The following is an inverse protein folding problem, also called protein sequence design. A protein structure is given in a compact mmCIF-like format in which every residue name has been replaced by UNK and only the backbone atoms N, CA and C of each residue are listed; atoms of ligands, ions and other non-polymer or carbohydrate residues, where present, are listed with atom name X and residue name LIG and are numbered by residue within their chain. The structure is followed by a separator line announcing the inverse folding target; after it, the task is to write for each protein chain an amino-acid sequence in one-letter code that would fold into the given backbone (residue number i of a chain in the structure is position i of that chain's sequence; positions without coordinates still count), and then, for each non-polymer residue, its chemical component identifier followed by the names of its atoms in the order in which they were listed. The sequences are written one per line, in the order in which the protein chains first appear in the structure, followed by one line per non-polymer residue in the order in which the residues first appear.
data_IF_047061842599
#
_entry.id   IF_047061842599
#
_cell.length_a   1.000
_cell.length_b   1.000
_cell.length_c   1.000
_cell.angle_alpha   90.00
_cell.angle_beta   90.00
_cell.angle_gamma   90.00
#
_symmetry.space_group_name_H-M   'P 1'
#
loop_
_entity.id
_entity.type
_entity.pdbx_description
1 polymer ?
#
# COMPACT_ATOMS: atom_id res chain seq x y z
N UNK A 1 25.45 -3.38 52.34
CA UNK A 1 26.09 -4.54 52.46
C UNK A 1 26.16 -4.53 50.83
N UNK A 2 27.24 -5.07 50.11
CA UNK A 2 27.33 -5.59 48.67
C UNK A 2 28.21 -6.73 48.39
N UNK A 3 27.99 -7.75 47.32
CA UNK A 3 28.11 -8.51 46.66
C UNK A 3 27.24 -8.44 45.45
N UNK A 4 28.12 -8.37 44.21
CA UNK A 4 29.43 -7.81 43.29
C UNK A 4 30.36 -9.42 43.09
N UNK A 5 30.18 -10.40 41.84
CA UNK A 5 30.87 -11.25 41.14
C UNK A 5 30.86 -11.05 39.89
N UNK A 6 32.25 -11.06 39.02
CA UNK A 6 31.88 -11.36 37.98
C UNK A 6 33.78 -11.64 37.65
N UNK A 7 34.36 -12.46 36.34
CA UNK A 7 34.36 -13.31 35.68
C UNK A 7 35.21 -14.07 36.71
N UNK A 8 36.90 -14.21 35.20
CA UNK A 8 36.70 -14.27 33.93
C UNK A 8 37.48 -15.93 34.16
N UNK A 9 38.53 -16.36 33.23
CA UNK A 9 38.42 -16.15 32.00
C UNK A 9 38.51 -17.24 30.96
N UNK A 10 39.37 -16.95 29.34
CA UNK A 10 38.86 -18.03 28.47
C UNK A 10 40.64 -18.65 28.34
N UNK A 11 40.23 -19.48 27.27
CA UNK A 11 41.53 -20.43 26.75
C UNK A 11 41.72 -20.08 25.20
N UNK A 12 43.09 -20.17 24.97
CA UNK A 12 43.11 -20.26 23.40
C UNK A 12 43.92 -20.94 23.00
N UNK A 13 43.63 -21.63 21.43
CA UNK A 13 45.04 -22.50 21.15
C UNK A 13 44.87 -22.43 19.45
N UNK A 14 45.94 -22.10 18.89
CA UNK A 14 46.07 -22.56 17.78
C UNK A 14 47.92 -22.06 18.01
N UNK A 15 48.68 -22.58 16.90
CA UNK A 15 48.88 -23.33 15.59
C UNK A 15 49.63 -24.46 15.27
N UNK A 16 49.31 -25.19 14.07
CA UNK A 16 50.32 -25.74 13.15
C UNK A 16 49.87 -26.04 11.68
N UNK A 17 50.87 -25.16 10.72
CA UNK A 17 50.80 -25.30 9.29
C UNK A 17 50.60 -26.50 8.52
N UNK A 18 50.12 -26.64 7.63
CA UNK A 18 50.42 -26.72 6.04
C UNK A 18 51.69 -28.00 5.37
N UNK A 19 51.42 -28.83 4.49
CA UNK A 19 50.84 -28.03 3.12
C UNK A 19 50.30 -29.05 2.55
N UNK A 20 49.58 -28.61 1.07
CA UNK A 20 48.86 -29.45 0.13
C UNK A 20 48.92 -28.34 -1.33
N UNK A 21 49.16 -28.83 -2.85
CA UNK A 21 49.35 -27.96 -3.77
C UNK A 21 47.68 -28.64 -5.04
N UNK A 22 47.00 -27.75 -5.62
CA UNK A 22 46.43 -27.73 -6.34
C UNK A 22 46.26 -26.82 -7.59
N UNK A 23 46.37 -26.77 -8.90
CA UNK A 23 46.48 -25.82 -9.95
C UNK A 23 45.43 -26.57 -10.83
N UNK A 24 44.57 -26.19 -11.73
CA UNK A 24 43.97 -26.69 -12.65
C UNK A 24 42.77 -25.92 -13.76
N UNK A 25 42.79 -24.98 -14.53
CA UNK A 25 41.49 -24.42 -14.85
C UNK A 25 41.00 -25.55 -15.78
N UNK A 26 39.46 -25.29 -16.37
CA UNK A 26 38.63 -26.39 -17.37
C UNK A 26 38.72 -25.42 -18.66
N UNK A 27 38.98 -26.20 -19.62
CA UNK A 27 38.63 -26.28 -21.00
C UNK A 27 37.73 -26.31 -21.43
N UNK A 28 36.95 -25.10 -22.08
CA UNK A 28 35.63 -25.19 -23.27
C UNK A 28 36.28 -25.94 -24.20
N UNK A 29 35.60 -26.19 -25.09
CA UNK A 29 35.63 -27.08 -26.29
C UNK A 29 34.50 -26.47 -27.70
N UNK A 30 35.30 -26.07 -28.40
CA UNK A 30 34.15 -25.55 -29.77
C UNK A 30 33.76 -26.91 -30.47
N UNK A 31 32.13 -26.26 -31.11
CA UNK A 31 31.58 -26.79 -32.59
C UNK A 31 31.12 -26.18 -32.80
N UNK A 32 31.42 -26.21 -34.43
CA UNK A 32 30.66 -25.09 -35.63
C UNK A 32 30.02 -25.59 -36.42
N UNK A 33 28.70 -24.69 -36.37
CA UNK A 33 28.10 -24.95 -38.11
C UNK A 33 27.42 -26.25 -38.31
N UNK A 34 26.14 -26.70 -38.65
CA UNK A 34 25.30 -26.11 -39.52
C UNK A 34 23.86 -26.28 -39.50
N UNK A 35 23.01 -25.73 -39.71
CA UNK A 35 22.31 -26.16 -41.04
C UNK A 35 21.03 -24.99 -42.07
N UNK A 36 20.63 -25.13 -42.65
CA UNK A 36 20.08 -24.19 -43.63
C UNK A 36 18.68 -23.45 -43.42
N UNK A 37 18.06 -22.79 -44.05
CA UNK A 37 16.72 -22.52 -44.40
C UNK A 37 15.76 -22.69 -44.36
N UNK A 38 14.78 -22.27 -43.45
CA UNK A 38 13.23 -21.94 -44.04
C UNK A 38 13.10 -20.81 -43.66
N UNK A 39 12.12 -20.17 -45.18
CA UNK A 39 11.67 -19.08 -45.49
C UNK A 39 10.04 -18.95 -45.45
N UNK A 40 9.56 -18.25 -44.66
CA UNK A 40 8.29 -17.53 -44.96
C UNK A 40 7.98 -16.02 -44.43
N UNK A 41 7.16 -15.65 -45.23
CA UNK A 41 7.11 -13.73 -45.51
C UNK A 41 5.56 -13.61 -45.20
N UNK A 42 6.13 -12.33 -44.89
CA UNK A 42 4.63 -11.04 -44.16
C UNK A 42 3.94 -11.33 -43.27
N UNK A 43 4.58 -11.35 -42.11
CA UNK A 43 2.84 -10.16 -41.75
C UNK A 43 3.59 -9.29 -40.56
N UNK A 44 4.05 -8.59 -40.91
CA UNK A 44 4.70 -7.46 -39.34
C UNK A 44 4.49 -5.74 -40.65
N UNK A 45 3.82 -5.61 -39.46
CA UNK A 45 3.84 -3.73 -39.87
C UNK A 45 2.40 -2.96 -39.09
N UNK A 46 2.90 -1.49 -38.63
CA UNK A 46 1.67 -1.23 -37.45
C UNK A 46 2.21 -1.43 -35.94
N UNK A 47 3.54 -1.71 -35.98
CA UNK A 47 3.79 -0.86 -34.07
C UNK A 47 5.01 -0.62 -34.57
N UNK A 48 5.38 0.92 -34.46
CA UNK A 48 6.63 1.77 -34.43
C UNK A 48 6.26 2.66 -33.66
N UNK A 49 6.96 3.12 -32.18
CA UNK A 49 6.68 4.66 -31.62
C UNK A 49 5.47 3.55 -30.70
N UNK A 50 5.92 3.39 -29.64
CA UNK A 50 7.49 4.28 -28.43
C UNK A 50 8.46 3.25 -28.07
N UNK A 51 9.28 3.99 -27.36
CA UNK A 51 10.68 3.20 -27.04
C UNK A 51 11.44 2.49 -28.40
N UNK A 52 11.92 3.84 -28.49
CA UNK A 52 13.46 4.03 -29.08
C UNK A 52 14.36 3.59 -28.18
N UNK A 53 15.37 2.17 -27.99
CA UNK A 53 16.14 1.75 -27.23
C UNK A 53 17.27 3.00 -27.69
N UNK A 54 18.08 3.56 -26.86
CA UNK A 54 19.46 4.01 -26.90
C UNK A 54 20.19 3.11 -28.12
N UNK A 55 20.30 3.40 -29.15
CA UNK A 55 21.11 2.94 -30.36
C UNK A 55 22.92 2.70 -30.14
N UNK A 56 23.01 1.58 -28.94
CA UNK A 56 24.33 1.07 -29.07
C UNK A 56 24.97 -0.03 -29.74
N UNK A 57 25.27 0.92 -30.85
CA UNK A 57 25.82 -0.16 -31.96
C UNK A 57 27.01 -0.71 -31.52
N UNK A 58 26.72 -1.79 -31.68
CA UNK A 58 28.14 -2.73 -31.54
C UNK A 58 29.17 -2.91 -32.21
N UNK A 59 30.36 -3.60 -31.64
CA UNK A 59 31.81 -2.72 -31.25
C UNK A 59 33.00 -2.62 -32.12
N UNK A 60 33.17 -1.47 -32.29
CA UNK A 60 34.94 -1.04 -32.70
C UNK A 60 35.93 -2.00 -30.95
N UNK A 61 36.72 -2.88 -31.57
CA UNK A 61 37.65 -3.26 -30.30
C UNK A 61 38.58 -2.66 -29.70
N UNK A 62 38.78 -2.63 -28.32
CA UNK A 62 38.66 -1.62 -27.41
C UNK A 62 38.85 -0.24 -27.28
N UNK A 63 37.24 -0.26 -26.80
CA UNK A 63 37.02 0.69 -25.48
C UNK A 63 35.85 0.33 -24.83
N UNK A 64 35.87 0.04 -23.48
CA UNK A 64 34.36 -0.25 -22.24
C UNK A 64 33.89 0.84 -22.69
N UNK A 65 33.24 1.27 -23.71
CA UNK A 65 31.71 2.28 -23.69
C UNK A 65 31.17 1.83 -22.07
N UNK A 66 31.39 2.81 -21.11
CA UNK A 66 30.08 2.74 -20.26
C UNK A 66 29.01 3.35 -20.21
N UNK A 67 28.02 2.64 -20.50
CA UNK A 67 26.87 3.16 -20.77
C UNK A 67 25.99 4.09 -19.56
N UNK A 68 26.01 5.26 -19.41
CA UNK A 68 25.78 5.47 -17.96
C UNK A 68 24.17 5.28 -18.06
N UNK A 69 23.98 4.28 -16.64
CA UNK A 69 22.40 3.93 -16.51
C UNK A 69 21.59 5.49 -16.42
N UNK A 70 21.15 5.65 -17.23
CA UNK A 70 20.49 6.72 -16.99
C UNK A 70 19.19 7.04 -15.60
N UNK A 71 19.33 6.69 -14.59
CA UNK A 71 18.83 6.59 -13.68
C UNK A 71 17.63 7.61 -14.07
N UNK A 72 16.10 7.24 -13.71
CA UNK A 72 14.92 8.42 -13.67
C UNK A 72 15.27 9.30 -12.45
N UNK A 73 14.27 10.62 -12.64
CA UNK A 73 14.57 11.00 -11.54
C UNK A 73 14.36 10.48 -9.88
N UNK A 74 15.15 10.38 -9.18
CA UNK A 74 14.91 9.91 -8.19
C UNK A 74 14.72 10.67 -6.71
N UNK A 75 12.98 9.95 -6.20
CA UNK A 75 12.02 10.37 -5.32
C UNK A 75 12.91 11.04 -4.10
N UNK A 76 12.62 12.09 -3.62
CA UNK A 76 12.79 13.10 -2.70
C UNK A 76 11.87 12.90 -1.56
N UNK A 77 12.14 12.63 -0.61
CA UNK A 77 10.79 12.74 0.78
C UNK A 77 10.89 14.17 1.05
N UNK A 78 9.59 14.54 1.23
CA UNK A 78 9.65 16.65 1.86
C UNK A 78 9.03 16.28 2.76
N UNK A 79 9.72 17.37 3.84
CA UNK A 79 8.65 17.69 5.12
C UNK A 79 7.68 18.87 5.10
N UNK A 80 6.64 18.73 5.30
CA UNK A 80 5.60 19.89 5.77
C UNK A 80 4.18 18.94 6.07
N UNK A 81 3.34 20.26 6.25
CA UNK A 81 1.86 20.20 7.18
C UNK A 81 1.05 18.99 6.22
N UNK A 82 0.57 18.39 7.35
CA UNK A 82 -1.25 18.01 7.00
C UNK A 82 -2.30 19.01 8.07
N UNK A 83 -3.33 18.77 7.96
CA UNK A 83 -4.38 19.34 8.29
C UNK A 83 -5.28 17.81 9.18
N UNK A 84 -5.67 18.28 10.53
CA UNK A 84 -6.43 16.79 11.01
C UNK A 84 -8.26 17.88 11.45
N UNK A 85 -9.11 16.54 11.15
CA UNK A 85 -10.10 16.83 11.97
C UNK A 85 -10.94 15.39 12.16
N UNK A 86 -11.11 15.50 13.65
CA UNK A 86 -11.87 14.20 14.44
C UNK A 86 -13.07 14.37 14.16
N UNK A 87 -13.67 13.41 13.77
CA UNK A 87 -15.07 13.03 13.06
C UNK A 87 -15.86 12.37 13.97
N UNK A 88 -15.28 11.28 14.87
CA UNK A 88 -16.12 10.73 15.96
C UNK A 88 -15.08 10.13 16.85
N UNK A 89 -15.54 10.25 18.13
CA UNK A 89 -14.07 9.21 18.87
C UNK A 89 -14.06 8.00 19.61
N UNK A 90 -15.91 7.45 19.07
CA UNK A 90 -16.23 6.20 19.31
C UNK A 90 -16.75 5.74 17.87
N UNK A 91 -16.08 4.96 17.41
CA UNK A 91 -14.57 4.47 16.78
C UNK A 91 -14.04 5.71 17.22
N UNK A 92 -12.74 6.08 17.09
CA UNK A 92 -12.18 6.96 16.66
C UNK A 92 -11.75 7.35 15.27
N UNK A 93 -12.49 7.97 14.36
CA UNK A 93 -12.32 8.51 13.17
C UNK A 93 -11.55 10.20 12.93
N UNK A 94 -10.77 9.91 12.03
CA UNK A 94 -9.78 10.87 11.96
C UNK A 94 -9.77 11.30 10.42
N UNK A 95 -10.44 12.24 10.10
CA UNK A 95 -10.27 12.86 8.65
C UNK A 95 -8.84 13.71 8.21
N UNK A 96 -8.15 13.60 7.42
CA UNK A 96 -6.78 14.31 7.54
C UNK A 96 -6.47 14.94 6.44
N UNK A 97 -6.10 15.96 6.13
CA UNK A 97 -6.11 16.92 4.43
C UNK A 97 -4.83 16.60 4.40
N UNK A 98 -4.70 16.52 3.21
CA UNK A 98 -3.28 16.88 1.99
C UNK A 98 -2.48 15.61 3.27
N UNK A 99 -2.60 14.64 3.13
CA UNK A 99 -1.66 13.62 3.50
C UNK A 99 -0.90 12.99 2.91
N UNK A 100 -1.17 13.22 1.51
CA UNK A 100 -0.37 12.44 0.10
C UNK A 100 -0.29 13.64 -0.43
N UNK A 101 1.06 14.05 -0.61
CA UNK A 101 1.69 14.96 -1.59
C UNK A 101 1.48 14.72 -3.32
N UNK A 102 1.64 15.52 -4.04
CA UNK A 102 1.54 15.41 -5.36
C UNK A 102 2.69 14.73 -6.21
N UNK A 103 4.04 14.67 -5.48
CA UNK A 103 5.26 13.85 -5.85
C UNK A 103 4.73 12.27 -5.27
N UNK A 104 4.69 12.08 -4.14
CA UNK A 104 4.13 10.79 -3.76
C UNK A 104 3.26 10.20 -4.49
N UNK A 105 2.21 11.08 -4.71
CA UNK A 105 1.40 10.02 -5.54
C UNK A 105 1.53 9.65 -6.98
N UNK A 106 2.26 10.69 -7.89
CA UNK A 106 3.01 10.34 -9.26
C UNK A 106 3.71 9.17 -9.14
N UNK A 107 5.12 9.08 -7.92
CA UNK A 107 5.69 8.37 -7.17
C UNK A 107 4.92 6.35 -7.13
N UNK A 108 4.03 6.41 -6.19
CA UNK A 108 3.29 5.69 -5.71
C UNK A 108 2.21 4.97 -6.90
N UNK A 109 1.98 5.44 -7.98
CA UNK A 109 1.06 5.35 -8.86
C UNK A 109 2.31 4.79 -9.60
N UNK A 110 3.22 5.21 -10.04
CA UNK A 110 4.44 4.75 -11.05
C UNK A 110 4.54 3.44 -10.49
N UNK A 111 5.14 3.32 -9.46
CA UNK A 111 5.40 1.71 -8.86
C UNK A 111 4.23 0.73 -8.72
N UNK A 112 3.30 1.46 -8.65
CA UNK A 112 2.00 0.28 -8.34
C UNK A 112 1.27 -0.21 -9.86
N UNK A 113 1.21 0.87 -10.90
CA UNK A 113 0.69 0.63 -11.71
C UNK A 113 1.25 -0.65 -12.85
N UNK A 114 2.14 -1.59 -13.10
CA UNK A 114 2.57 -2.81 -13.35
C UNK A 114 2.40 -3.80 -12.56
N UNK A 115 1.91 -3.59 -10.97
CA UNK A 115 1.77 -4.72 -10.38
C UNK A 115 -0.13 -4.52 -10.02
N UNK A 116 -0.61 -4.35 -10.55
CA UNK A 116 -2.28 -4.06 -11.07
C UNK A 116 -2.62 -5.33 -10.92
N UNK A 117 -3.16 -6.66 -10.05
CA UNK A 117 -4.41 -7.61 -10.14
C UNK A 117 -5.41 -7.59 -9.68
N UNK A 118 -6.35 -8.32 -9.80
CA UNK A 118 -8.20 -8.23 -9.84
C UNK A 118 -7.76 -8.65 -8.32
N UNK A 119 -8.36 -7.54 -7.23
CA UNK A 119 -8.84 -8.15 -5.84
C UNK A 119 -9.10 -9.51 -5.04
N UNK A 120 -8.49 -9.04 -3.98
CA UNK A 120 -9.18 -10.82 -3.05
C UNK A 120 -9.42 -10.44 -1.91
N UNK A 121 -10.49 -11.11 -1.35
CA UNK A 121 -11.02 -10.78 0.08
C UNK A 121 -10.43 -12.46 0.85
N UNK A 122 -10.50 -12.15 2.50
CA UNK A 122 -10.38 -13.57 3.32
C UNK A 122 -11.32 -13.81 3.61
N UNK A 123 -11.59 -15.09 3.27
CA UNK A 123 -12.63 -16.13 3.66
C UNK A 123 -12.12 -17.28 4.08
N UNK A 124 -12.34 -17.18 5.46
CA UNK A 124 -11.89 -18.70 6.16
C UNK A 124 -10.28 -18.88 6.35
N UNK A 125 -9.78 -17.63 6.62
CA UNK A 125 -7.84 -17.88 6.19
C UNK A 125 -7.42 -17.87 4.73
N UNK A 126 -8.06 -18.15 4.02
CA UNK A 126 -7.61 -17.83 2.74
C UNK A 126 -8.11 -16.83 1.57
N UNK A 127 -6.98 -16.57 1.12
CA UNK A 127 -7.52 -15.29 -0.44
C UNK A 127 -8.46 -16.26 -1.36
N UNK A 128 -9.30 -15.18 -1.78
CA UNK A 128 -10.75 -15.48 -2.71
C UNK A 128 -11.13 -14.79 -3.35
N UNK A 129 -11.31 -14.71 -4.88
CA UNK A 129 -11.89 -13.52 -5.34
C UNK A 129 -14.17 -13.40 -5.22
N UNK A 130 -13.87 -12.59 -5.19
CA UNK A 130 -15.28 -12.33 -4.63
C UNK A 130 -15.77 -11.28 -5.30
N UNK A 131 -16.86 -11.30 -5.61
CA UNK A 131 -18.42 -9.73 -6.00
C UNK A 131 -18.57 -8.60 -4.76
N UNK A 132 -18.13 -9.21 -3.62
CA UNK A 132 -17.94 -8.44 -2.44
C UNK A 132 -16.62 -7.07 -2.71
N UNK A 133 -15.83 -7.73 -3.48
CA UNK A 133 -14.92 -6.76 -3.54
C UNK A 133 -13.91 -6.75 -5.34
N UNK A 134 -14.31 -5.85 -5.80
CA UNK A 134 -14.59 -5.78 -7.48
C UNK A 134 -13.75 -4.82 -7.65
N UNK A 135 -12.31 -4.60 -7.07
CA UNK A 135 -11.28 -3.98 -7.49
C UNK A 135 -10.11 -4.13 -7.97
N UNK A 136 -9.31 -3.90 -8.13
CA UNK A 136 -7.63 -4.29 -8.43
C UNK A 136 -6.48 -3.84 -7.36
N UNK A 137 -5.64 -4.24 -6.93
CA UNK A 137 -4.55 -4.12 -6.00
C UNK A 137 -3.42 -4.52 -6.48
N UNK A 138 -2.82 -3.58 -5.99
CA UNK A 138 -1.48 -3.44 -5.92
C UNK A 138 -0.53 -3.32 -4.28
N UNK A 139 0.09 -4.32 -4.14
CA UNK A 139 1.16 -4.26 -3.20
C UNK A 139 2.19 -3.90 -3.04
N UNK A 140 2.53 -2.64 -2.64
CA UNK A 140 4.42 -1.84 -2.87
C UNK A 140 5.37 -2.06 -2.19
N UNK A 141 6.79 -2.67 -2.58
CA UNK A 141 7.67 -2.84 -1.84
C UNK A 141 7.89 -1.65 -0.05
N UNK A 142 8.36 -2.50 0.51
CA UNK A 142 8.91 -1.67 1.83
C UNK A 142 9.81 -0.37 1.52
N UNK A 143 10.75 -0.51 0.72
CA UNK A 143 12.00 -0.75 0.14
C UNK A 143 12.06 0.78 -0.61
N UNK A 144 10.34 1.07 -1.29
CA UNK A 144 10.45 2.00 -1.98
C UNK A 144 10.31 3.53 -0.87
N UNK A 145 11.33 4.49 -1.63
CA UNK A 145 11.65 5.63 -1.25
C UNK A 145 10.29 6.64 -0.51
N UNK A 146 8.99 6.70 -1.50
CA UNK A 146 7.77 7.48 -1.49
C UNK A 146 6.74 6.64 -0.31
N UNK A 147 7.20 4.83 -0.64
CA UNK A 147 6.69 4.33 0.61
C UNK A 147 7.16 4.69 1.99
N UNK A 148 8.45 4.53 2.11
CA UNK A 148 8.80 5.10 3.25
C UNK A 148 8.95 6.56 3.99
N UNK A 149 8.74 7.63 2.82
CA UNK A 149 7.98 8.50 2.95
C UNK A 149 6.78 8.74 3.90
N UNK A 150 6.03 8.00 2.98
CA UNK A 150 4.59 8.19 3.66
C UNK A 150 4.60 7.21 4.80
N UNK A 151 4.56 5.88 5.17
CA UNK A 151 5.00 4.92 5.84
C UNK A 151 5.79 5.73 7.91
N UNK A 152 6.58 6.54 7.18
CA UNK A 152 7.07 7.49 8.37
C UNK A 152 6.38 8.50 8.74
N UNK A 153 5.25 9.08 7.55
CA UNK A 153 4.38 9.84 8.10
C UNK A 153 3.30 9.57 9.26
N UNK A 154 2.68 8.09 8.90
CA UNK A 154 1.54 7.26 9.48
C UNK A 154 1.90 6.41 10.45
N UNK A 155 3.46 6.64 10.81
CA UNK A 155 3.89 6.52 12.36
C UNK A 155 4.29 7.48 12.95
N UNK A 156 4.34 8.59 12.64
CA UNK A 156 4.44 9.82 13.62
C UNK A 156 3.06 10.45 13.51
N UNK A 157 1.91 10.16 13.36
CA UNK A 157 0.62 10.35 13.50
C UNK A 157 0.03 9.08 14.68
N UNK A 158 0.61 7.71 14.60
CA UNK A 158 0.06 7.03 15.39
C UNK A 158 1.13 7.14 16.76
N UNK A 159 1.97 7.51 16.95
CA UNK A 159 3.08 8.07 17.85
C UNK A 159 3.07 7.22 19.27
N UNK A 160 2.62 7.16 20.11
CA UNK A 160 2.52 6.08 21.04
C UNK A 160 1.40 4.96 21.40
N UNK A 161 0.98 4.63 20.40
CA UNK A 161 -0.43 3.62 19.80
C UNK A 161 0.85 2.79 19.18
N UNK A 162 2.25 2.97 18.88
CA UNK A 162 3.36 1.70 18.27
C UNK A 162 4.26 1.72 18.88
N UNK A 163 4.77 0.13 19.34
CA UNK A 163 5.88 0.32 20.12
C UNK A 163 7.27 0.23 19.14
N UNK A 164 7.71 1.27 18.97
CA UNK A 164 8.86 0.85 17.97
C UNK A 164 9.85 -0.13 18.02
N UNK A 165 10.27 -0.83 19.02
CA UNK A 165 10.47 -2.11 18.75
C UNK A 165 9.88 -3.67 18.40
N UNK A 166 8.67 -3.22 18.30
CA UNK A 166 7.69 -4.88 18.73
C UNK A 166 6.88 -4.50 17.21
N UNK A 167 5.90 -3.43 17.10
CA UNK A 167 4.77 -3.09 16.09
C UNK A 167 5.68 -2.46 14.72
N UNK A 168 4.94 -2.80 13.57
CA UNK A 168 5.27 -2.86 12.49
C UNK A 168 3.90 -1.88 11.26
N UNK A 169 4.41 -0.93 10.56
CA UNK A 169 3.48 -0.07 10.06
C UNK A 169 3.08 -1.34 8.52
N UNK A 170 3.51 -2.12 8.32
CA UNK A 170 3.32 -3.18 7.31
C UNK A 170 3.31 -2.34 5.89
N UNK A 171 3.77 -3.81 4.76
CA UNK A 171 3.86 -3.17 3.36
C UNK A 171 2.30 -2.67 3.25
N UNK A 172 2.01 -1.74 2.46
CA UNK A 172 1.12 -0.65 1.84
C UNK A 172 0.35 -1.43 0.41
N UNK A 173 -0.98 -1.08 0.14
CA UNK A 173 -1.70 -2.02 -0.95
C UNK A 173 -2.35 -0.70 -1.59
N UNK A 174 -2.20 -0.21 -2.52
CA UNK A 174 -3.11 0.24 -3.67
C UNK A 174 -4.00 -0.31 -4.23
N UNK A 175 -5.44 0.22 -3.97
CA UNK A 175 -6.49 -0.17 -4.58
C UNK A 175 -7.03 0.57 -5.55
N UNK A 176 -7.17 -0.21 -6.79
CA UNK A 176 -8.00 0.94 -7.65
C UNK A 176 -9.61 0.20 -8.52
N UNK A 177 -10.61 1.40 -8.27
CA UNK A 177 -11.86 0.90 -8.90
C UNK A 177 -12.32 1.87 -9.60
N UNK A 178 -12.56 0.85 -10.59
CA UNK A 178 -13.07 1.41 -12.51
C UNK A 178 -14.63 1.65 -12.33
N UNK A 179 -15.26 2.51 -13.00
CA UNK A 179 -16.86 2.25 -12.74
C UNK A 179 -17.66 1.11 -13.01
N UNK A 180 -18.54 1.16 -11.89
CA UNK A 180 -19.66 -0.31 -11.17
C UNK A 180 -18.78 -1.17 -9.90
N UNK A 181 -17.35 -0.74 -10.00
CA UNK A 181 -16.21 -1.58 -9.13
C UNK A 181 -16.72 -0.69 -7.97
N UNK A 182 -16.82 -1.67 -6.72
CA UNK A 182 -17.00 -1.42 -5.15
C UNK A 182 -16.31 -2.61 -4.23
N UNK A 183 -16.80 -2.25 -2.91
CA UNK A 183 -15.99 -3.07 -1.79
C UNK A 183 -17.57 -3.12 -0.67
N UNK A 184 -17.90 -4.28 -0.57
CA UNK A 184 -18.92 -4.37 0.60
C UNK A 184 -18.84 -3.64 2.04
N UNK A 185 -19.51 -3.84 2.75
CA UNK A 185 -19.25 -3.20 4.13
C UNK A 185 -18.18 -4.88 4.86
N UNK A 186 -17.16 -4.20 5.11
CA UNK A 186 -16.35 -4.98 5.69
C UNK A 186 -15.14 -4.37 7.07
N UNK A 187 -14.49 -5.32 7.89
CA UNK A 187 -13.83 -4.31 9.17
C UNK A 187 -12.38 -4.76 8.49
N UNK A 188 -11.42 -3.59 8.93
CA UNK A 188 -9.91 -4.43 8.76
C UNK A 188 -9.24 -5.35 9.69
N UNK A 189 -9.38 -5.25 10.59
CA UNK A 189 -9.06 -6.01 12.00
C UNK A 189 -9.63 -7.69 11.62
N UNK A 190 -8.65 -8.47 11.91
CA UNK A 190 -8.76 -10.09 11.68
C UNK A 190 -9.41 -10.76 13.18
N UNK A 191 -10.63 -11.44 13.16
CA UNK A 191 -10.99 -12.40 14.40
C UNK A 191 -10.32 -12.86 15.62
N UNK A 192 -9.30 -13.43 15.10
CA UNK A 192 -7.84 -14.00 15.43
C UNK A 192 -6.71 -13.33 14.53
N UNK A 193 -5.68 -13.11 15.61
CA UNK A 193 -4.19 -12.33 15.07
C UNK A 193 -3.33 -13.47 14.33
N UNK A 194 -3.13 -12.67 13.41
CA UNK A 194 -2.33 -13.91 11.97
C UNK A 194 -0.92 -14.23 12.60
N UNK A 195 -0.81 -15.14 12.37
CA UNK A 195 0.91 -15.15 12.29
C UNK A 195 1.83 -14.46 11.51
N UNK A 196 2.99 -13.87 12.14
CA UNK A 196 3.79 -13.29 12.09
C UNK A 196 4.85 -13.77 10.85
N UNK A 197 5.01 -13.19 9.54
CA UNK A 197 5.77 -13.43 8.44
C UNK A 197 6.85 -13.82 8.31
N UNK A 198 7.77 -13.28 9.34
CA UNK A 198 8.87 -13.61 9.88
C UNK A 198 9.51 -14.71 10.51
N UNK A 199 8.27 -15.82 10.63
CA UNK A 199 8.96 -16.97 11.05
C UNK A 199 9.03 -17.00 12.83
N UNK A 200 8.76 -15.61 13.44
CA UNK A 200 8.43 -15.96 14.70
C UNK A 200 7.47 -16.25 15.51
N UNK A 201 7.31 -16.88 17.06
CA UNK A 201 6.49 -16.83 17.06
C UNK A 201 5.41 -16.07 18.08
N UNK A 202 4.92 -14.79 16.99
CA UNK A 202 4.54 -13.97 17.32
C UNK A 202 3.06 -13.55 16.14
N UNK A 203 2.05 -13.35 16.93
CA UNK A 203 0.98 -13.11 16.03
C UNK A 203 0.65 -11.58 16.07
N UNK A 204 -0.19 -10.81 15.18
CA UNK A 204 -0.22 -9.71 15.14
C UNK A 204 -1.81 -9.37 14.53
N UNK A 205 -2.52 -8.40 15.34
CA UNK A 205 -3.45 -7.38 14.68
C UNK A 205 -3.55 -6.34 14.21
N UNK A 206 -4.23 -5.62 13.36
CA UNK A 206 -4.46 -4.31 12.15
C UNK A 206 -4.86 -3.59 13.53
N UNK A 207 -3.80 -2.44 14.04
CA UNK A 207 -4.70 -1.85 15.75
C UNK A 207 -5.17 -0.60 14.44
N UNK A 208 -5.03 -0.19 13.48
CA UNK A 208 -5.28 1.22 13.18
C UNK A 208 -5.66 0.72 11.35
N UNK A 209 -6.61 1.70 10.81
CA UNK A 209 -5.98 1.69 8.98
C UNK A 209 -5.67 3.12 9.03
N UNK A 210 -5.23 3.48 7.86
CA UNK A 210 -5.32 4.87 7.19
C UNK A 210 -5.48 4.25 5.47
N UNK A 211 -6.78 4.97 4.81
CA UNK A 211 -7.24 5.11 3.56
C UNK A 211 -7.04 6.39 3.02
N UNK A 212 -5.96 6.86 1.85
CA UNK A 212 -5.53 8.00 1.47
C UNK A 212 -5.75 7.62 -0.38
N UNK A 213 -6.32 8.88 -0.53
CA UNK A 213 -6.55 8.78 -2.10
C UNK A 213 -5.73 9.29 -3.16
N UNK A 214 -5.63 8.71 -4.11
CA UNK A 214 -4.15 9.30 -5.07
C UNK A 214 -4.87 9.72 -6.93
N UNK A 215 -6.05 9.07 -6.78
CA UNK A 215 -6.44 9.49 -7.86
C UNK A 215 -8.26 9.43 -7.45
N UNK A 216 -8.82 10.67 -7.47
CA UNK A 216 -10.24 11.21 -7.39
C UNK A 216 -11.48 11.47 -8.67
N UNK A 217 -10.80 11.24 -10.09
CA UNK A 217 -11.33 11.67 -11.14
C UNK A 217 -12.28 10.39 -11.75
N UNK A 218 -13.72 10.64 -10.44
CA UNK A 218 -14.82 9.78 -10.97
C UNK A 218 -15.77 10.69 -9.85
N UNK A 219 -17.10 9.74 -10.39
CA UNK A 219 -17.90 10.01 -9.57
C UNK A 219 -18.45 8.81 -8.43
N UNK A 220 -18.98 9.47 -7.53
CA UNK A 220 -19.56 9.04 -6.35
C UNK A 220 -18.61 7.71 -5.55
N UNK A 221 -18.29 7.07 -5.66
CA UNK A 221 -17.09 6.40 -4.86
C UNK A 221 -16.81 6.35 -3.12
N UNK A 222 -17.38 6.91 -2.68
CA UNK A 222 -17.41 7.37 -1.59
C UNK A 222 -16.62 6.06 -0.47
N UNK A 223 -16.21 6.49 0.38
CA UNK A 223 -16.12 5.45 1.25
C UNK A 223 -17.05 5.75 2.75
N UNK A 224 -17.61 4.32 3.24
CA UNK A 224 -18.83 4.76 3.50
C UNK A 224 -19.00 4.12 5.34
N UNK A 225 -19.30 4.38 6.45
CA UNK A 225 -19.21 4.58 7.53
C UNK A 225 -20.67 4.18 8.33
N UNK A 226 -21.05 2.73 8.12
CA UNK A 226 -22.70 2.61 8.36
C UNK A 226 -22.69 2.72 10.18
N UNK A 227 -21.97 3.14 10.91
CA UNK A 227 -21.76 3.03 12.43
C UNK A 227 -21.35 4.13 12.84
N UNK A 228 -21.38 5.33 12.21
CA UNK A 228 -20.28 6.59 12.14
C UNK A 228 -21.33 7.77 11.50
N UNK A 229 -22.45 8.45 12.98
CA UNK A 229 -23.34 9.34 12.48
C UNK A 229 -22.95 10.69 12.36
N UNK A 230 -23.72 11.46 11.73
CA UNK A 230 -23.08 12.91 12.03
C UNK A 230 -23.11 13.37 13.42
N UNK A 231 -22.49 14.48 13.48
CA UNK A 231 -22.11 15.16 15.05
C UNK A 231 -23.84 15.56 15.37
N UNK A 232 -23.61 15.41 16.79
CA UNK A 232 -25.06 15.87 16.80
C UNK A 232 -25.97 17.24 16.87
N UNK A 233 -26.47 17.35 16.46
CA UNK A 233 -27.57 18.71 16.11
C UNK A 233 -26.91 19.26 14.80
N UNK A 234 -25.90 18.78 13.97
CA UNK A 234 -25.64 18.44 12.14
C UNK A 234 -26.15 18.19 11.60
N UNK A 235 -27.44 17.76 11.71
CA UNK A 235 -28.61 16.34 11.20
C UNK A 235 -29.35 17.40 9.65
N UNK A 236 -28.60 18.20 9.06
CA UNK A 236 -28.73 18.63 7.80
C UNK A 236 -29.04 17.74 6.59
N UNK A 237 -30.03 16.85 6.80
CA UNK A 237 -30.24 15.62 6.05
C UNK A 237 -30.62 15.84 4.89
N UNK A 238 -30.94 17.20 4.94
CA UNK A 238 -31.50 17.67 3.56
C UNK A 238 -30.94 18.70 2.79
N UNK A 239 -30.47 18.48 1.53
CA UNK A 239 -30.51 19.50 0.58
C UNK A 239 -32.11 20.56 0.90
N UNK A 240 -32.02 21.37 0.86
CA UNK A 240 -33.35 22.43 1.99
C UNK A 240 -34.35 22.68 0.58
N UNK A 241 -33.99 21.58 -0.41
CA UNK A 241 -35.38 21.32 -1.67
C UNK A 241 -35.81 20.02 -1.54
N UNK A 242 -35.34 19.23 -0.57
CA UNK A 242 -35.94 17.74 -0.31
C UNK A 242 -35.74 16.52 -1.68
N UNK A 243 -34.52 16.98 -2.60
CA UNK A 243 -34.43 16.75 -4.06
C UNK A 243 -33.62 15.00 -3.55
N UNK A 244 -34.12 13.65 -4.10
CA UNK A 244 -33.23 12.72 -4.23
C UNK A 244 -32.07 12.97 -4.81
N UNK A 245 -30.74 12.18 -4.61
CA UNK A 245 -29.65 12.57 -4.63
C UNK A 245 -29.58 12.20 -6.37
N UNK A 246 -28.72 13.43 -7.25
CA UNK A 246 -28.97 12.70 -8.64
C UNK A 246 -27.92 11.55 -8.35
N UNK A 247 -28.48 10.28 -9.02
CA UNK A 247 -27.22 9.41 -9.07
C UNK A 247 -27.03 9.72 -11.11
N UNK A 248 -25.39 9.22 -11.40
CA UNK A 248 -24.47 9.38 -10.77
C UNK A 248 -24.04 10.90 -9.81
N UNK A 249 -23.21 10.55 -9.09
CA UNK A 249 -23.10 12.05 -8.35
C UNK A 249 -21.78 12.86 -8.81
N UNK A 250 -21.75 13.82 -9.65
CA UNK A 250 -20.62 14.09 -9.85
C UNK A 250 -20.33 15.28 -8.93
N UNK A 251 -18.89 15.09 -7.98
CA UNK A 251 -18.40 16.14 -7.39
C UNK A 251 -17.83 17.00 -8.08
N UNK A 252 -17.88 18.22 -7.17
CA UNK A 252 -17.11 19.91 -7.33
C UNK A 252 -16.43 20.08 -6.47
N UNK A 253 -15.80 21.35 -6.09
CA UNK A 253 -14.44 21.41 -5.26
C UNK A 253 -15.41 22.18 -4.07
N UNK A 254 -16.77 22.71 -4.15
CA UNK A 254 -17.48 23.13 -3.09
C UNK A 254 -18.17 22.13 -2.57
N UNK A 255 -18.41 21.37 -2.79
CA UNK A 255 -18.50 19.65 -1.84
C UNK A 255 -18.63 20.06 -0.57
N UNK A 256 -19.73 19.57 0.52
CA UNK A 256 -19.03 18.95 2.07
C UNK A 256 -17.58 17.74 1.64
N UNK A 257 -16.67 17.62 2.73
CA UNK A 257 -16.05 16.46 2.54
C UNK A 257 -16.84 15.16 2.60
N UNK A 258 -18.14 15.02 3.99
CA UNK A 258 -18.88 14.05 3.42
C UNK A 258 -20.12 14.26 3.55
N UNK A 259 -21.09 13.42 3.62
CA UNK A 259 -22.20 13.63 3.86
C UNK A 259 -23.05 12.21 4.07
N UNK A 260 -24.22 12.52 5.20
CA UNK A 260 -25.08 11.21 5.69
C UNK A 260 -25.43 10.65 4.74
N UNK A 261 -25.40 9.07 4.75
CA UNK A 261 -25.63 8.51 4.05
C UNK A 261 -27.29 8.06 3.72
N UNK A 262 -27.92 7.34 2.55
CA UNK A 262 -29.49 7.02 2.54
C UNK A 262 -30.00 5.96 3.21
N UNK A 263 -28.60 5.23 3.82
CA UNK A 263 -29.27 3.99 4.97
C UNK A 263 -28.91 4.63 6.31
N UNK A 264 -28.49 6.00 6.65
CA UNK A 264 -27.16 6.40 7.78
C UNK A 264 -25.93 6.27 7.78
N UNK A 265 -25.56 6.69 8.18
CA UNK A 265 -24.45 6.87 8.76
C UNK A 265 -23.69 7.89 7.76
N UNK A 266 -22.32 8.32 7.99
CA UNK A 266 -21.25 8.94 6.98
C UNK A 266 -20.78 8.30 5.93
N UNK A 267 -21.22 9.07 4.47
CA UNK A 267 -20.07 8.79 3.35
C UNK A 267 -18.99 9.97 2.80
N UNK A 268 -17.84 10.07 2.84
CA UNK A 268 -16.91 11.02 2.74
C UNK A 268 -16.61 10.18 0.95
N UNK A 269 -16.99 11.47 0.20
CA UNK A 269 -16.23 11.73 -1.12
C UNK A 269 -14.90 11.56 -1.35
N UNK A 270 -14.14 10.88 -2.37
CA UNK A 270 -12.92 10.60 -2.48
C UNK A 270 -12.42 12.07 -2.85
N UNK A 271 -11.27 12.69 -2.19
CA UNK A 271 -10.04 13.92 -2.25
C UNK A 271 -8.71 13.51 -2.72
N UNK A 272 -8.51 14.16 -3.71
CA UNK A 272 -6.64 13.29 -3.90
C UNK A 272 -5.97 14.05 -3.13
N UNK A 273 -5.13 13.41 -2.50
CA UNK A 273 -3.94 13.53 -1.22
C UNK A 273 -4.83 13.39 0.40
N UNK A 274 -6.33 13.70 -0.06
CA UNK A 274 -6.46 13.70 1.33
C UNK A 274 -6.46 12.18 2.50
N UNK A 275 -6.78 11.50 3.48
CA UNK A 275 -6.84 10.47 4.01
C UNK A 275 -8.15 10.38 5.08
N UNK A 276 -8.46 9.38 5.30
CA UNK A 276 -9.41 8.72 6.53
C UNK A 276 -8.19 7.84 7.78
N UNK A 277 -8.40 8.76 8.80
CA UNK A 277 -7.83 7.52 9.64
C UNK A 277 -8.99 7.00 11.10
N UNK A 278 -8.88 5.47 10.89
CA UNK A 278 -9.75 5.12 12.47
C UNK A 278 -8.62 3.76 13.21
N UNK A 279 -8.99 3.65 14.34
CA UNK A 279 -8.73 2.87 15.53
C UNK A 279 -9.22 0.94 14.95
N UNK A 280 -9.15 0.38 14.22
CA UNK A 280 -9.20 -0.96 14.41
C UNK A 280 -10.01 -1.65 15.45
N UNK A 281 -9.42 -1.47 16.59
CA UNK A 281 -9.10 -2.58 17.87
C UNK A 281 -9.31 -1.43 19.07
N UNK A 282 -9.94 -2.25 20.02
CA UNK A 282 -10.82 -1.75 21.30
C UNK A 282 -9.54 -1.54 22.54
N UNK A 283 -9.49 -1.10 23.11
CA UNK A 283 -8.40 -0.87 24.55
C UNK A 283 -7.69 -2.08 25.15
N UNK A 284 -8.74 -3.68 24.96
CA UNK A 284 -8.63 -5.05 25.21
C UNK A 284 -8.30 -5.93 24.04
N UNK A 285 -7.67 -5.00 22.80
CA UNK A 285 -7.22 -6.03 21.66
C UNK A 285 -8.03 -6.67 20.88
N UNK A 286 -9.50 -6.34 21.38
CA UNK A 286 -10.52 -6.96 20.35
C UNK A 286 -11.22 -6.08 18.99
N UNK A 287 -11.70 -6.57 18.24
CA UNK A 287 -11.94 -5.73 17.04
C UNK A 287 -13.45 -5.16 17.11
N UNK A 288 -13.19 -3.52 17.12
CA UNK A 288 -14.00 -2.68 16.95
C UNK A 288 -15.28 -3.09 16.14
N UNK A 289 -16.00 -3.34 16.27
CA UNK A 289 -17.11 -3.42 15.62
C UNK A 289 -17.97 -2.33 14.59
N UNK A 290 -17.93 -1.11 15.16
CA UNK A 290 -18.37 0.07 14.29
C UNK A 290 -17.69 0.48 13.28
N UNK A 291 -15.87 -0.39 13.33
CA UNK A 291 -15.06 0.47 11.98
C UNK A 291 -15.62 -0.29 11.06
N UNK A 292 -16.97 -1.13 11.08
CA UNK A 292 -17.16 -1.37 9.84
C UNK A 292 -17.83 -0.51 8.88
N UNK A 293 -16.76 -0.91 7.39
CA UNK A 293 -17.14 0.30 6.29
C UNK A 293 -17.30 -0.02 4.84
N UNK A 294 -17.12 0.82 4.02
CA UNK A 294 -17.18 0.09 2.30
C UNK A 294 -16.52 0.97 1.59
N UNK A 295 -16.22 0.38 0.54
CA UNK A 295 -16.05 1.45 -1.07
C UNK A 295 -17.50 1.52 -1.71
N UNK A 296 -18.10 2.45 -1.22
CA UNK A 296 -19.51 2.50 -2.54
C UNK A 296 -19.12 2.46 -3.81
N UNK A 297 -19.72 2.21 -4.45
CA UNK A 297 -19.67 1.81 -6.20
C UNK A 297 -18.97 3.03 -6.80
N UNK A 298 -17.93 3.30 -7.37
CA UNK A 298 -17.78 4.17 -8.54
C UNK A 298 -18.43 4.36 -9.91
N UNK A 299 -19.64 5.45 -10.09
CA UNK A 299 -19.97 5.30 -10.98
C UNK A 299 -19.58 5.45 -12.22
N UNK A 300 -18.51 6.08 -11.94
CA UNK A 300 -17.32 6.79 -13.66
C UNK A 300 -16.12 7.09 -13.48
N UNK A 301 -15.24 6.81 -14.31
CA UNK A 301 -14.01 7.60 -13.85
C UNK A 301 -13.08 6.08 -12.99
N UNK A 302 -12.32 6.99 -12.12
CA UNK A 302 -11.22 5.91 -11.73
C UNK A 302 -10.67 6.50 -10.16
N UNK A 303 -10.85 5.60 -9.20
CA UNK A 303 -10.92 5.80 -8.01
C UNK A 303 -9.65 5.27 -7.69
N UNK A 304 -8.30 5.95 -7.04
CA UNK A 304 -7.39 5.09 -7.04
C UNK A 304 -6.68 5.38 -5.20
N UNK A 305 -6.98 4.47 -4.17
CA UNK A 305 -6.49 4.88 -2.59
C UNK A 305 -4.88 3.90 -2.50
N UNK A 306 -4.78 4.23 -1.52
CA UNK A 306 -3.75 3.87 -0.51
C UNK A 306 -4.06 2.68 0.67
N UNK A 307 -4.23 1.78 1.32
CA UNK A 307 -4.44 1.16 2.47
C UNK A 307 -2.90 1.21 3.16
N UNK A 308 -3.11 1.70 4.40
CA UNK A 308 -2.12 1.42 5.65
C UNK A 308 -2.69 0.47 6.38
N UNK A 309 -1.83 -0.60 7.00
CA UNK A 309 -2.67 -1.27 8.05
C UNK A 309 -1.51 -1.20 9.27
N UNK A 310 -1.25 -0.11 10.45
CA UNK A 310 -0.06 -0.49 11.36
C UNK A 310 -0.47 -2.28 11.89
N UNK A 311 0.10 -2.92 12.28
CA UNK A 311 0.33 -3.77 13.33
C UNK A 311 0.59 -4.18 14.60
N UNK A 312 -0.07 -4.28 15.20
CA UNK A 312 0.46 -4.17 17.11
C UNK A 312 -0.05 -6.07 17.17
N UNK A 313 2.13 -6.30 17.11
CA UNK A 313 2.10 -7.70 17.75
C UNK A 313 1.96 -8.18 18.90
N UNK A 314 1.76 -9.39 19.27
CA UNK A 314 1.94 -10.18 20.46
C UNK A 314 2.14 -11.54 20.65
N UNK A 315 2.91 -11.42 21.61
CA UNK A 315 4.44 -12.91 21.71
C UNK A 315 2.88 -14.24 22.19
N UNK A 316 3.09 -15.05 21.50
CA UNK A 316 2.34 -16.23 22.27
C UNK A 316 3.40 -16.73 22.93
N UNK A 317 2.96 -17.40 24.41
CA UNK A 317 3.71 -17.84 25.42
C UNK A 317 3.51 -19.15 25.21
#
# INVERSE_FOLDING_TARGET
MAVSSSPPPASSRSPTNLPGRGLGAVLVALVLASFSSLNISSHLGHFYSIYSPPLCKLPIPFILAWCPVVKGPTFVCEAGTYGTQIVSLDPLLVYIHSFLRPAEIESLLNTADPLFKPSTVTKNGRKVGSDERTSSTAGLPLEDPAVQCVLNRASRFMGLLMREDVDEMGPPQLVRYSAGQKFNIHHDWYDRPQWAYDGSNRQFNRIASFFAVLQDNCTDGETYFPSVGPPAGNGDTTDKQGRPPQEPRRWVRSDPVWREHESGGLAFRPIRGNALFWLNLQADGTGHEKTMHAGLPVGSGIKTAINIWPRQFYTVN
#
